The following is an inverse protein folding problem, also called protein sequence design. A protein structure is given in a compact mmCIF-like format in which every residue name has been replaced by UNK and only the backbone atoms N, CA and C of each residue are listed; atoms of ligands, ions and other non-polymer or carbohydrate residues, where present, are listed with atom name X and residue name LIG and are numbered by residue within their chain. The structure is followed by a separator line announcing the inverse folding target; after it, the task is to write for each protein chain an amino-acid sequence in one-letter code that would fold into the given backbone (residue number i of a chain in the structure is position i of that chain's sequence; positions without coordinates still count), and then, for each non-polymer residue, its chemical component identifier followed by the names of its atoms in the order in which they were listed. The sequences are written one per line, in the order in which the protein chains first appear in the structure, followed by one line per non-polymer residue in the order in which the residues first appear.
data_IF_308664336436
#
_entry.id   IF_308664336436
#
_cell.length_a   1.000
_cell.length_b   1.000
_cell.length_c   1.000
_cell.angle_alpha   90.00
_cell.angle_beta   90.00
_cell.angle_gamma   90.00
#
_symmetry.space_group_name_H-M   'P 1'
#
loop_
_entity.id
_entity.type
_entity.pdbx_description
1 polymer ?
#
# COMPACT_ATOMS: atom_id res chain seq x y z
N UNK A 1 39.24 29.60 28.85
CA UNK A 1 38.00 28.91 28.52
C UNK A 1 38.28 27.98 29.46
N UNK A 2 36.51 27.75 30.28
CA UNK A 2 36.57 26.85 31.29
C UNK A 2 36.34 25.30 30.41
N UNK A 3 36.79 24.31 30.70
CA UNK A 3 36.59 22.98 30.43
C UNK A 3 34.89 22.18 30.92
N UNK A 4 34.32 23.06 31.60
CA UNK A 4 33.04 22.67 31.95
C UNK A 4 32.07 23.22 30.79
N UNK A 5 32.17 24.33 30.53
CA UNK A 5 31.02 25.03 29.03
C UNK A 5 30.90 24.13 28.04
N UNK A 6 32.57 23.27 27.44
CA UNK A 6 32.24 22.50 26.08
C UNK A 6 31.47 21.41 26.46
N UNK A 7 31.76 20.59 27.51
CA UNK A 7 30.99 19.41 27.76
C UNK A 7 29.40 19.57 27.85
N UNK A 8 28.79 21.07 28.02
CA UNK A 8 27.46 21.34 28.13
C UNK A 8 27.00 21.86 26.73
N UNK A 9 27.67 22.34 25.91
CA UNK A 9 27.77 22.52 24.64
C UNK A 9 27.45 21.23 23.73
N UNK A 10 28.63 19.88 23.79
CA UNK A 10 28.19 18.83 23.49
C UNK A 10 27.39 18.23 23.44
N UNK A 11 26.66 17.93 24.57
CA UNK A 11 25.52 17.64 24.81
C UNK A 11 24.38 18.16 24.60
N UNK A 12 24.50 19.15 24.41
CA UNK A 12 23.13 20.47 23.89
C UNK A 12 23.34 20.35 22.35
N UNK A 13 24.35 20.01 21.78
CA UNK A 13 24.51 19.95 20.35
C UNK A 13 23.93 18.27 20.45
N UNK A 14 24.59 17.38 21.13
CA UNK A 14 24.21 16.08 20.86
C UNK A 14 22.38 16.20 21.00
N UNK A 15 21.67 16.64 22.14
CA UNK A 15 20.48 16.73 22.39
C UNK A 15 19.69 17.50 20.88
N UNK A 16 20.19 18.10 20.44
CA UNK A 16 19.72 19.30 18.98
C UNK A 16 19.64 17.80 18.08
N UNK A 17 20.25 17.34 17.77
CA UNK A 17 21.09 16.55 16.44
C UNK A 17 20.12 15.13 16.83
N UNK A 18 19.16 14.99 18.03
CA UNK A 18 18.24 13.70 18.30
C UNK A 18 17.03 14.32 18.33
N UNK A 19 16.66 15.53 18.06
CA UNK A 19 15.01 15.97 18.41
C UNK A 19 15.33 17.00 17.06
N UNK A 20 15.50 16.63 15.99
CA UNK A 20 15.79 17.04 14.10
C UNK A 20 15.86 15.44 13.85
N UNK A 21 15.05 14.67 14.71
CA UNK A 21 14.73 13.27 14.12
C UNK A 21 13.62 13.66 13.66
N UNK A 22 13.17 14.35 12.36
CA UNK A 22 12.12 15.03 11.84
C UNK A 22 11.10 13.88 12.10
N UNK A 23 9.87 14.08 13.06
CA UNK A 23 8.87 13.14 13.06
C UNK A 23 7.95 13.57 11.78
N UNK A 24 8.47 13.08 10.39
CA UNK A 24 7.34 13.46 9.12
C UNK A 24 6.32 12.45 9.24
N UNK A 25 5.11 13.38 9.80
CA UNK A 25 3.76 12.70 10.25
C UNK A 25 3.42 12.11 8.78
N UNK A 26 2.96 10.75 8.72
CA UNK A 26 2.57 9.61 7.83
C UNK A 26 1.73 10.28 6.94
N UNK A 27 1.76 10.65 5.68
CA UNK A 27 0.81 11.38 5.00
C UNK A 27 0.17 10.41 4.68
N UNK A 28 -1.43 10.33 4.39
CA UNK A 28 -2.44 9.51 3.20
C UNK A 28 -1.71 9.13 2.05
N UNK A 29 -1.09 10.49 1.48
CA UNK A 29 -0.53 10.41 0.13
C UNK A 29 0.74 9.08 -0.02
N UNK A 30 1.22 8.81 1.33
CA UNK A 30 2.59 8.15 1.47
C UNK A 30 1.96 6.59 1.32
N UNK A 31 0.87 6.54 2.13
CA UNK A 31 0.24 5.10 2.10
C UNK A 31 -0.46 4.88 0.34
N UNK A 32 -0.76 5.64 0.08
CA UNK A 32 -1.55 5.66 -1.81
C UNK A 32 0.22 5.48 -2.55
N UNK A 33 1.30 5.96 -2.49
CA UNK A 33 2.60 5.42 -2.62
C UNK A 33 2.72 4.28 -2.52
N UNK A 34 2.54 3.63 -1.66
CA UNK A 34 3.07 2.27 -0.92
C UNK A 34 1.97 1.57 -1.82
N UNK A 35 0.26 1.73 -1.50
CA UNK A 35 -0.49 0.81 -2.53
C UNK A 35 -0.33 0.81 -4.21
N UNK A 36 1.06 1.45 -4.40
CA UNK A 36 0.54 1.92 -6.15
C UNK A 36 -0.42 2.23 -6.82
N UNK A 37 -1.76 3.24 -6.98
CA UNK A 37 -2.62 3.77 -6.36
C UNK A 37 -2.99 3.68 -8.28
N UNK A 38 -2.16 4.61 -8.97
CA UNK A 38 -2.13 4.52 -10.18
C UNK A 38 -2.05 2.93 -11.18
N UNK A 39 -1.63 2.01 -10.84
CA UNK A 39 -1.42 0.31 -11.10
C UNK A 39 -2.79 0.08 -10.79
N UNK A 40 -3.34 0.07 -9.68
CA UNK A 40 -4.69 -0.34 -9.23
C UNK A 40 -5.57 0.45 -10.06
N UNK A 41 -5.80 1.06 -10.09
CA UNK A 41 -6.92 1.90 -11.09
C UNK A 41 -7.00 1.66 -12.24
N UNK A 42 -5.83 1.62 -13.03
CA UNK A 42 -5.78 0.93 -14.38
C UNK A 42 -6.39 -0.29 -14.04
N UNK A 43 -6.00 -0.81 -13.59
CA UNK A 43 -6.44 -2.52 -13.68
C UNK A 43 -7.87 -2.68 -13.10
N UNK A 44 -8.43 -1.82 -12.28
CA UNK A 44 -9.83 -1.18 -12.26
C UNK A 44 -10.94 -1.58 -13.42
N UNK A 45 -10.29 -0.96 -14.30
CA UNK A 45 -10.50 -0.47 -15.80
C UNK A 45 -10.89 -1.98 -16.49
N UNK A 46 -10.32 -2.99 -16.42
CA UNK A 46 -9.79 -3.86 -17.35
C UNK A 46 -10.95 -5.13 -15.91
N UNK A 47 -10.88 -5.13 -14.82
CA UNK A 47 -12.13 -5.65 -14.03
C UNK A 47 -13.16 -5.37 -14.60
N UNK A 48 -13.60 -4.15 -14.20
CA UNK A 48 -15.13 -3.58 -14.82
C UNK A 48 -15.46 -3.72 -16.26
N UNK A 49 -14.60 -4.05 -16.88
CA UNK A 49 -14.82 -4.11 -18.56
C UNK A 49 -15.05 -5.83 -18.98
N UNK A 50 -14.66 -6.63 -17.97
CA UNK A 50 -14.61 -7.93 -17.72
C UNK A 50 -16.14 -8.27 -17.40
N UNK A 51 -16.40 -7.37 -16.01
CA UNK A 51 -17.42 -7.21 -15.44
C UNK A 51 -19.07 -7.27 -16.43
N UNK A 52 -18.66 -6.21 -17.09
CA UNK A 52 -20.08 -5.04 -17.77
C UNK A 52 -19.95 -6.45 -19.08
N UNK A 53 -18.95 -6.92 -19.58
CA UNK A 53 -19.19 -7.84 -20.49
C UNK A 53 -19.79 -8.97 -20.15
N UNK A 54 -19.41 -9.92 -19.12
CA UNK A 54 -19.85 -11.09 -18.39
C UNK A 54 -21.88 -10.49 -18.11
N UNK A 55 -21.89 -8.96 -17.27
CA UNK A 55 -23.33 -8.80 -17.40
C UNK A 55 -24.23 -9.12 -18.78
N UNK A 56 -23.70 -8.06 -20.01
CA UNK A 56 -23.88 -8.20 -21.02
C UNK A 56 -24.19 -9.80 -21.99
N UNK A 57 -23.46 -10.45 -21.70
CA UNK A 57 -23.34 -11.56 -22.19
C UNK A 57 -24.35 -12.88 -21.62
N UNK A 58 -24.30 -12.65 -20.43
CA UNK A 58 -25.50 -13.32 -19.52
C UNK A 58 -26.79 -12.73 -19.37
N UNK A 59 -27.18 -11.73 -20.00
CA UNK A 59 -28.35 -10.96 -19.95
C UNK A 59 -29.12 -10.59 -18.92
N UNK A 60 -28.05 -11.05 -17.65
CA UNK A 60 -28.85 -10.20 -16.43
C UNK A 60 -28.76 -8.75 -15.99
N UNK A 61 -29.45 -8.06 -15.47
CA UNK A 61 -29.39 -6.86 -15.14
C UNK A 61 -28.43 -6.53 -14.37
N UNK A 62 -27.93 -5.33 -14.58
CA UNK A 62 -26.48 -4.45 -13.98
C UNK A 62 -27.10 -4.56 -12.36
N UNK A 63 -28.32 -3.28 -12.64
CA UNK A 63 -29.02 -3.54 -10.80
C UNK A 63 -28.88 -4.47 -10.35
N UNK A 64 -29.44 -5.55 -10.61
CA UNK A 64 -29.52 -7.15 -9.46
C UNK A 64 -28.28 -7.41 -9.11
N UNK A 65 -26.82 -7.10 -9.79
CA UNK A 65 -25.29 -7.59 -9.57
C UNK A 65 -24.59 -6.17 -9.14
N UNK A 66 -25.33 -5.16 -8.88
CA UNK A 66 -24.44 -4.01 -8.42
C UNK A 66 -23.49 -4.47 -7.22
N UNK A 67 -24.34 -4.93 -6.46
CA UNK A 67 -23.50 -5.50 -5.01
C UNK A 67 -22.54 -6.78 -5.19
N UNK A 68 -22.69 -7.31 -6.14
CA UNK A 68 -21.28 -8.22 -6.55
C UNK A 68 -20.11 -7.59 -7.21
N UNK A 69 -20.66 -6.27 -8.29
CA UNK A 69 -20.00 -5.32 -8.43
C UNK A 69 -18.90 -5.07 -7.94
N UNK A 70 -19.74 -4.14 -7.14
CA UNK A 70 -18.91 -3.26 -5.89
C UNK A 70 -17.92 -4.39 -4.91
N UNK A 71 -18.46 -5.06 -4.33
CA UNK A 71 -17.62 -6.35 -3.79
C UNK A 71 -16.72 -6.79 -4.58
N UNK A 72 -15.83 -7.09 -6.44
CA UNK A 72 -15.48 -7.96 -6.62
C UNK A 72 -14.48 -6.56 -7.62
N UNK A 73 -14.61 -5.25 -7.04
CA UNK A 73 -14.06 -4.36 -7.54
C UNK A 73 -13.38 -3.59 -6.14
N UNK A 74 -14.08 -3.57 -5.28
CA UNK A 74 -13.51 -4.00 -4.26
C UNK A 74 -12.24 -4.59 -3.20
N UNK A 75 -12.94 -5.85 -3.42
CA UNK A 75 -12.00 -6.97 -3.49
C UNK A 75 -10.81 -6.87 -4.33
N UNK A 76 -10.88 -6.77 -5.09
CA UNK A 76 -9.54 -6.46 -6.17
C UNK A 76 -8.57 -5.40 -6.35
N UNK A 77 -9.15 -4.52 -5.67
CA UNK A 77 -8.47 -3.65 -5.65
C UNK A 77 -7.52 -3.68 -4.44
N UNK A 78 -8.19 -4.25 -3.35
CA UNK A 78 -7.41 -4.63 -2.12
C UNK A 78 -6.42 -5.62 -2.24
N UNK A 79 -6.72 -6.45 -2.86
CA UNK A 79 -5.92 -7.90 -3.38
C UNK A 79 -4.58 -7.21 -4.15
N UNK A 80 -4.93 -6.27 -5.41
CA UNK A 80 -3.66 -5.77 -6.33
C UNK A 80 -3.10 -4.32 -5.04
N UNK A 81 -3.87 -3.77 -4.31
CA UNK A 81 -2.89 -3.10 -3.07
C UNK A 81 -1.86 -3.66 -2.35
N UNK A 82 -2.60 -4.60 -1.85
CA UNK A 82 -1.93 -5.89 -1.08
C UNK A 82 -0.63 -6.22 -1.60
N UNK A 83 -0.73 -7.15 -2.86
CA UNK A 83 0.62 -7.50 -3.71
C UNK A 83 1.30 -6.22 -4.08
N UNK A 84 0.75 -4.91 -4.07
CA UNK A 84 1.79 -4.51 -4.47
C UNK A 84 2.72 -3.55 -3.43
N UNK A 85 2.17 -3.87 -2.02
CA UNK A 85 2.30 -3.22 -1.04
C UNK A 85 3.40 -4.08 -0.10
N UNK A 86 3.42 -5.72 -0.91
CA UNK A 86 4.32 -6.64 -0.06
C UNK A 86 4.69 -6.68 -1.52
N UNK A 87 4.75 -6.20 -3.09
CA UNK A 87 6.37 -6.18 -3.79
C UNK A 87 6.89 -5.05 -3.11
N UNK A 88 6.65 -3.89 -2.57
CA UNK A 88 7.38 -2.99 -2.03
C UNK A 88 8.29 -3.55 -0.94
N UNK A 89 7.84 -4.45 -0.17
CA UNK A 89 8.60 -5.14 1.31
C UNK A 89 9.72 -6.04 0.68
N UNK A 90 9.55 -6.87 -0.22
CA UNK A 90 10.37 -8.03 -0.74
C UNK A 90 11.57 -7.10 -1.57
N UNK A 91 11.10 -5.99 -2.50
CA UNK A 91 12.15 -5.35 -2.99
C UNK A 91 13.00 -4.40 -2.31
N UNK A 92 12.69 -4.10 -1.19
CA UNK A 92 13.17 -2.92 -0.32
C UNK A 92 15.01 -2.82 -0.42
N UNK A 93 15.31 -3.89 -0.34
CA UNK A 93 17.28 -4.25 -0.13
C UNK A 93 17.50 -3.50 -1.93
N UNK A 94 16.78 -3.85 -2.87
CA UNK A 94 17.22 -3.79 -3.96
C UNK A 94 16.68 -2.38 -4.37
N UNK A 95 15.58 -1.71 -4.28
CA UNK A 95 15.04 -0.29 -4.28
C UNK A 95 16.06 0.77 -3.16
N UNK A 96 16.95 0.51 -2.81
CA UNK A 96 17.91 1.11 -1.86
C UNK A 96 18.86 1.47 -2.74
N UNK A 97 19.17 0.38 -3.67
CA UNK A 97 20.41 0.40 -5.19
C UNK A 97 19.72 1.65 -6.03
N UNK A 98 18.22 1.35 -6.18
CA UNK A 98 17.82 2.05 -7.35
C UNK A 98 17.42 3.48 -7.77
N UNK A 99 18.02 4.42 -8.26
CA UNK A 99 17.98 5.59 -9.19
C UNK A 99 16.35 5.66 -8.90
N UNK A 100 15.49 4.78 -9.66
CA UNK A 100 14.34 5.32 -9.37
C UNK A 100 13.37 4.74 -8.57
N UNK A 101 13.89 4.26 -7.15
CA UNK A 101 12.96 3.48 -6.65
C UNK A 101 13.47 3.98 -4.92
N UNK A 102 14.85 4.51 -4.76
CA UNK A 102 15.64 4.55 -3.57
C UNK A 102 14.30 5.87 -2.88
N UNK A 103 13.88 6.50 -3.08
CA UNK A 103 12.75 7.60 -2.33
C UNK A 103 11.58 6.91 -1.86
N UNK A 104 11.26 5.57 -2.14
CA UNK A 104 9.47 5.31 -1.90
C UNK A 104 10.01 4.98 -0.04
N UNK A 105 8.72 5.45 0.09
CA UNK A 105 8.41 5.62 1.57
C UNK A 105 9.09 4.22 2.58
N UNK A 106 8.90 2.81 1.68
CA UNK A 106 9.29 1.69 2.05
C UNK A 106 10.87 1.70 2.46
N UNK A 107 11.38 2.35 1.50
CA UNK A 107 12.81 1.78 1.64
C UNK A 107 13.39 3.25 2.50
N UNK A 108 13.05 4.50 2.47
CA UNK A 108 13.59 5.91 3.21
C UNK A 108 13.14 5.58 5.23
N UNK A 109 12.94 4.29 5.48
CA UNK A 109 12.34 4.04 6.27
C UNK A 109 11.26 4.89 7.24
N UNK A 110 10.22 5.61 6.33
CA UNK A 110 8.96 6.34 6.81
C UNK A 110 8.34 5.34 7.37
N UNK A 111 8.24 3.93 6.86
CA UNK A 111 7.52 2.83 7.17
C UNK A 111 8.36 1.29 7.64
N UNK A 112 8.49 1.08 8.96
CA UNK A 112 9.04 0.02 9.39
C UNK A 112 8.63 -1.52 8.59
N UNK A 113 9.86 -2.04 8.23
CA UNK A 113 9.30 -3.13 6.92
C UNK A 113 8.40 -4.39 7.68
N UNK A 114 7.94 -4.77 9.12
CA UNK A 114 6.87 -5.30 9.60
C UNK A 114 5.61 -4.13 9.40
N UNK A 115 5.43 -3.11 9.31
CA UNK A 115 4.99 -2.55 9.06
C UNK A 115 4.17 -2.93 7.81
N UNK A 116 4.85 -2.61 6.87
CA UNK A 116 4.86 -2.57 5.27
C UNK A 116 4.35 -4.08 5.22
N UNK A 117 5.17 -5.31 5.52
CA UNK A 117 4.43 -6.55 5.70
C UNK A 117 2.94 -6.98 5.76
N UNK A 118 2.75 -6.56 7.34
CA UNK A 118 1.89 -6.09 8.21
C UNK A 118 0.10 -5.39 6.93
N UNK A 119 -0.04 -4.12 6.64
CA UNK A 119 -0.36 -3.95 6.03
C UNK A 119 -0.41 -4.19 4.37
N UNK A 120 0.43 -5.34 3.96
CA UNK A 120 -0.02 -5.93 2.50
C UNK A 120 -0.87 -7.22 2.85
N UNK A 121 -0.11 -7.70 4.23
CA UNK A 121 -1.28 -9.07 4.13
C UNK A 121 -2.59 -8.69 4.25
N UNK A 122 -2.69 -7.14 5.69
CA UNK A 122 -4.04 -6.81 6.00
C UNK A 122 -5.09 -6.39 4.93
N UNK A 123 -4.47 -5.82 3.47
CA UNK A 123 -4.79 -5.59 2.52
C UNK A 123 -5.13 -6.86 1.81
N UNK A 124 -4.25 -7.84 1.20
CA UNK A 124 -4.83 -8.98 0.88
C UNK A 124 -5.91 -9.84 1.32
N UNK A 125 -5.72 -9.73 2.72
CA UNK A 125 -6.77 -10.71 3.48
C UNK A 125 -7.69 -10.11 3.47
N UNK A 126 -8.17 -8.66 3.38
CA UNK A 126 -9.32 -8.18 3.48
C UNK A 126 -9.99 -8.27 1.98
N UNK A 127 -9.19 -8.10 1.30
CA UNK A 127 -9.55 -7.99 -0.44
C UNK A 127 -10.19 -9.63 -0.74
N UNK A 128 -9.89 -10.31 -0.01
CA UNK A 128 -9.92 -11.74 -0.23
C UNK A 128 -11.21 -11.62 0.66
N UNK A 129 -11.11 -11.41 1.87
CA UNK A 129 -12.98 -11.40 2.22
C UNK A 129 -13.93 -10.86 1.38
N UNK A 130 -13.40 -9.25 0.97
CA UNK A 130 -14.32 -9.28 0.17
C UNK A 130 -15.13 -9.75 -0.92
N UNK A 131 -13.99 -10.46 -1.79
CA UNK A 131 -14.47 -11.55 -3.06
C UNK A 131 -15.31 -12.99 -2.47
N UNK A 132 -14.87 -12.87 -0.88
CA UNK A 132 -15.27 -14.29 -0.58
C UNK A 132 -17.21 -13.75 -0.60
N UNK A 133 -17.38 -12.93 -0.26
CA UNK A 133 -19.24 -12.05 -0.63
C UNK A 133 -19.66 -12.37 -1.96
N UNK A 134 -18.95 -12.38 -3.13
CA UNK A 134 -19.32 -12.77 -4.68
C UNK A 134 -18.98 -14.02 -4.59
N UNK A 135 -18.23 -14.97 -5.10
CA UNK A 135 -18.57 -15.94 -5.35
C UNK A 135 -16.78 -16.73 -4.88
N UNK A 136 -17.05 -17.89 -4.39
CA UNK A 136 -16.19 -18.85 -4.18
C UNK A 136 -14.85 -18.98 -5.24
N UNK A 137 -15.65 -19.06 -6.40
CA UNK A 137 -14.29 -18.80 -7.63
C UNK A 137 -13.47 -17.76 -7.85
N UNK A 138 -13.93 -16.14 -7.20
CA UNK A 138 -13.00 -15.73 -7.24
C UNK A 138 -12.36 -15.28 -6.11
N UNK A 139 -12.42 -15.78 -5.35
CA UNK A 139 -11.40 -16.10 -3.88
C UNK A 139 -10.23 -17.05 -4.86
N UNK A 140 -10.57 -18.00 -4.80
CA UNK A 140 -9.40 -18.64 -5.71
C UNK A 140 -8.60 -18.62 -6.91
N UNK A 141 -9.48 -18.28 -7.92
CA UNK A 141 -8.95 -17.57 -9.41
C UNK A 141 -8.20 -16.06 -9.19
N UNK A 142 -8.84 -15.63 -8.46
CA UNK A 142 -8.36 -13.57 -8.13
C UNK A 142 -9.53 -12.81 -9.57
#
# INVERSE_FOLDING_TARGET
MNKSNTAFEATEVISSDASIATSHQKSWKDYLVLAKHGIVTSNLITTFAGFYLAVVYTGVGLGSQLSTMIFALVGAALVMAGGCTLNNYIDRDIDHIMERTKERPSVTGRFSANQVLVLGLVQAAAGLAFLSLTTASAVVIG
#
